data_IF_209519479314
#
_entry.id   IF_209519479314
#
_cell.length_a   1.000
_cell.length_b   1.000
_cell.length_c   1.000
_cell.angle_alpha   90.00
_cell.angle_beta   90.00
_cell.angle_gamma   90.00
#
_symmetry.space_group_name_H-M   'P 1'
#
loop_
_entity.id
_entity.type
_entity.pdbx_description
1 polymer ?
#
# COMPACT_ATOMS: atom_id res chain seq x y z
N UNK A 1 11.02 3.16 -15.26
CA UNK A 1 11.74 3.63 -14.07
C UNK A 1 12.97 4.65 -14.32
N UNK A 2 12.91 5.62 -13.61
CA UNK A 2 14.41 6.37 -14.10
C UNK A 2 15.41 6.01 -12.69
N UNK A 3 16.20 6.39 -12.42
CA UNK A 3 17.12 6.27 -11.96
C UNK A 3 16.79 7.08 -10.85
N UNK A 4 16.61 7.93 -10.49
CA UNK A 4 15.89 9.18 -8.94
C UNK A 4 15.21 8.04 -8.47
N UNK A 5 13.62 7.53 -9.15
CA UNK A 5 12.84 6.87 -8.54
C UNK A 5 13.13 5.45 -7.81
N UNK A 6 14.06 4.92 -8.21
CA UNK A 6 15.20 3.53 -7.77
C UNK A 6 15.36 3.82 -6.55
N UNK A 7 16.10 4.90 -6.41
CA UNK A 7 16.93 5.47 -4.93
C UNK A 7 16.01 6.11 -4.14
N UNK A 8 15.08 6.74 -4.19
CA UNK A 8 13.50 6.62 -3.25
C UNK A 8 13.31 5.93 -2.59
N UNK A 9 12.94 5.08 -3.69
CA UNK A 9 11.95 3.34 -3.09
C UNK A 9 13.03 2.61 -2.49
N UNK A 10 13.93 2.76 -2.17
CA UNK A 10 14.93 1.85 -1.22
C UNK A 10 15.16 2.62 -0.13
N UNK A 11 15.28 4.08 0.15
CA UNK A 11 15.24 4.54 1.32
C UNK A 11 13.96 4.14 2.44
N UNK A 12 14.75 3.84 3.81
CA UNK A 12 13.98 3.52 4.80
C UNK A 12 12.99 5.36 5.07
N UNK A 13 11.73 5.05 5.55
CA UNK A 13 10.70 5.60 6.28
C UNK A 13 10.43 5.34 8.02
N UNK A 14 10.44 6.46 8.57
CA UNK A 14 10.16 6.40 10.28
C UNK A 14 8.95 5.71 10.20
N UNK A 15 8.66 5.07 11.18
CA UNK A 15 7.76 4.20 11.91
C UNK A 15 6.84 5.35 12.23
N UNK A 16 5.40 5.03 11.99
CA UNK A 16 4.45 6.52 12.72
C UNK A 16 3.19 5.85 13.19
N UNK A 17 3.22 5.14 14.58
CA UNK A 17 1.75 4.94 15.20
C UNK A 17 0.87 5.80 15.61
N UNK A 18 0.15 5.49 16.03
CA UNK A 18 -1.39 6.43 16.74
C UNK A 18 -1.89 4.70 17.70
N UNK A 19 -2.46 5.51 18.79
CA UNK A 19 -3.30 4.47 19.26
C UNK A 19 -4.95 4.62 18.74
N UNK A 20 -5.67 5.34 18.18
CA UNK A 20 -7.02 5.39 17.78
C UNK A 20 -7.05 4.34 16.29
N UNK A 21 -5.72 4.30 15.50
CA UNK A 21 -5.85 3.73 14.25
C UNK A 21 -5.67 2.07 14.64
N UNK A 22 -6.59 1.04 13.80
CA UNK A 22 -6.74 -0.03 13.81
C UNK A 22 -6.83 -1.20 12.57
N UNK A 23 -6.17 -1.71 12.62
CA UNK A 23 -5.68 -2.93 10.92
C UNK A 23 -6.97 -3.56 11.16
N UNK A 24 -7.98 -2.67 10.50
CA UNK A 24 -9.20 -3.19 10.07
C UNK A 24 -9.45 -3.73 8.39
N UNK A 25 -10.02 -4.83 7.38
CA UNK A 25 -10.45 -4.58 6.32
C UNK A 25 -10.42 -3.33 5.53
N UNK A 26 -9.57 -3.41 4.12
CA UNK A 26 -8.89 -2.48 3.11
C UNK A 26 -8.38 -1.20 4.12
N UNK A 27 -7.34 -1.51 5.44
CA UNK A 27 -6.04 -0.55 5.72
C UNK A 27 -5.14 -0.93 4.77
N UNK A 28 -4.15 0.26 4.46
CA UNK A 28 -3.18 0.20 3.80
C UNK A 28 -2.26 0.18 5.34
N UNK A 29 -0.75 -0.75 4.88
CA UNK A 29 0.17 -0.69 6.03
C UNK A 29 1.36 -0.66 5.43
N UNK A 30 2.55 -0.01 6.11
CA UNK A 30 3.50 -0.21 5.37
C UNK A 30 4.22 -1.70 5.86
N UNK A 31 5.06 -2.57 4.94
CA UNK A 31 5.91 -3.31 5.25
C UNK A 31 7.29 -2.98 5.40
N UNK A 32 7.31 -3.65 7.08
CA UNK A 32 9.10 -3.71 7.30
C UNK A 32 9.40 -5.06 8.00
N UNK A 33 10.65 -4.99 8.44
CA UNK A 33 11.18 -6.10 8.64
C UNK A 33 11.31 -5.35 10.49
N UNK A 34 11.82 -6.83 11.53
CA UNK A 34 11.09 -6.45 13.31
C UNK A 34 12.00 -5.60 13.34
N UNK A 35 12.87 -4.60 13.11
CA UNK A 35 13.97 -3.56 13.49
C UNK A 35 13.37 -2.12 13.34
N UNK A 36 13.21 -1.12 13.89
CA UNK A 36 12.20 -0.26 13.98
C UNK A 36 12.68 0.75 13.06
N UNK A 37 11.69 1.27 12.09
CA UNK A 37 12.16 2.12 11.04
C UNK A 37 12.96 1.85 9.75
N UNK A 38 12.54 0.56 9.24
CA UNK A 38 12.60 -0.51 8.40
C UNK A 38 12.29 -0.26 6.90
N UNK A 39 10.84 0.20 6.95
CA UNK A 39 10.15 0.02 6.10
C UNK A 39 10.54 1.01 5.05
N UNK A 40 10.49 0.38 3.81
CA UNK A 40 10.69 0.85 2.78
C UNK A 40 9.39 0.97 1.57
N UNK A 41 9.67 0.51 0.25
CA UNK A 41 8.31 0.83 -0.38
C UNK A 41 7.58 -0.65 -0.69
N UNK A 42 7.36 -1.18 0.15
CA UNK A 42 6.98 -2.72 0.02
C UNK A 42 5.81 -2.24 1.39
N UNK A 43 4.15 -2.61 1.15
CA UNK A 43 3.48 -2.34 1.66
C UNK A 43 1.94 -3.80 1.70
N UNK A 44 0.69 -3.38 2.78
CA UNK A 44 -0.10 -4.43 2.71
C UNK A 44 -1.20 -3.51 2.35
N UNK A 45 -2.44 -4.24 1.63
CA UNK A 45 -3.73 -4.13 1.91
C UNK A 45 -4.41 -5.50 2.53
N UNK A 46 -4.73 -4.95 3.51
CA UNK A 46 -5.89 -5.92 4.51
C UNK A 46 -6.97 -6.95 3.48
N UNK A 47 -7.36 -7.87 3.92
CA UNK A 47 -8.44 -8.68 3.35
C UNK A 47 -9.32 -8.55 4.67
N UNK A 48 -9.09 -8.35 5.35
CA UNK A 48 -9.73 -8.59 6.71
C UNK A 48 -9.21 -8.13 8.62
N UNK A 49 -9.48 -8.24 9.81
CA UNK A 49 -9.21 -7.41 10.69
C UNK A 49 -7.96 -8.40 10.95
N UNK A 50 -7.00 -7.43 11.44
CA UNK A 50 -5.36 -7.94 11.65
C UNK A 50 -5.13 -7.27 13.01
N UNK A 51 -5.60 -7.41 14.44
CA UNK A 51 -5.57 -6.36 15.71
C UNK A 51 -4.18 -6.90 15.81
N UNK A 52 -2.96 -7.93 15.64
CA UNK A 52 -1.94 -8.13 16.03
C UNK A 52 -1.05 -7.58 15.27
N UNK A 53 -1.59 -6.52 14.79
CA UNK A 53 -0.76 -5.71 13.71
C UNK A 53 -0.74 -4.53 14.42
N UNK A 54 -1.40 -4.00 15.42
CA UNK A 54 -1.62 -2.43 15.31
C UNK A 54 -0.65 -2.17 16.46
N UNK A 55 0.34 -0.62 16.50
CA UNK A 55 1.08 -0.49 17.47
C UNK A 55 2.55 -1.20 16.44
N UNK A 56 2.43 -1.88 15.62
CA UNK A 56 4.02 -2.56 14.96
C UNK A 56 4.16 -1.86 13.28
N UNK A 57 3.03 -1.84 13.19
CA UNK A 57 3.24 -1.46 11.25
C UNK A 57 2.31 -0.08 11.18
N UNK A 58 2.90 1.28 10.34
CA UNK A 58 2.08 2.07 10.10
C UNK A 58 1.39 2.21 9.32
N UNK A 59 0.06 2.55 9.74
CA UNK A 59 -1.00 2.42 9.00
C UNK A 59 -1.18 4.01 7.58
N UNK A 60 -1.19 4.24 6.96
CA UNK A 60 -0.85 5.21 6.00
C UNK A 60 -1.83 5.20 4.94
N UNK A 61 -3.01 4.51 5.00
CA UNK A 61 -4.46 4.70 4.39
C UNK A 61 -5.52 3.67 4.16
N UNK A 62 -6.48 3.79 3.92
CA UNK A 62 -7.29 3.12 3.47
C UNK A 62 -8.29 2.71 2.22
N UNK A 63 -8.84 1.90 1.86
CA UNK A 63 -9.51 1.62 0.63
C UNK A 63 -10.68 2.49 0.57
N UNK A 64 -11.53 3.02 0.12
CA UNK A 64 -12.71 4.14 0.07
C UNK A 64 -13.29 3.50 -0.80
N UNK A 65 -12.83 3.14 -2.03
CA UNK A 65 -13.61 2.33 -3.31
C UNK A 65 -12.97 1.25 -3.96
N UNK A 66 -13.91 0.12 -4.16
CA UNK A 66 -13.59 -0.64 -4.86
C UNK A 66 -13.00 -2.15 -3.72
N UNK A 67 -13.56 -2.52 -2.77
CA UNK A 67 -13.62 -3.20 -2.15
C UNK A 67 -13.93 -4.83 -2.64
N UNK A 68 -14.75 -4.92 -3.47
CA UNK A 68 -15.19 -6.18 -4.35
C UNK A 68 -14.03 -6.49 -5.22
N UNK A 69 -12.93 -5.52 -5.26
CA UNK A 69 -11.34 -6.01 -5.93
C UNK A 69 -10.93 -6.79 -4.52
N UNK A 70 -11.09 -6.18 -3.47
CA UNK A 70 -10.06 -6.82 -2.30
C UNK A 70 -10.78 -8.52 -2.36
N UNK A 71 -12.21 -8.42 -2.41
CA UNK A 71 -12.78 -10.19 -2.17
C UNK A 71 -12.41 -10.75 -3.68
N UNK A 72 -12.08 -10.24 -4.62
CA UNK A 72 -11.05 -10.84 -6.44
C UNK A 72 -10.33 -11.58 -5.52
N UNK A 73 -9.43 -10.79 -4.40
CA UNK A 73 -7.95 -10.99 -4.51
C UNK A 73 -8.20 -12.21 -3.22
N UNK A 74 -9.03 -12.20 -2.40
CA UNK A 74 -9.30 -13.24 -1.33
C UNK A 74 -9.40 -14.34 -1.84
N UNK A 75 -10.19 -14.21 -3.43
CA UNK A 75 -10.59 -15.92 -3.96
C UNK A 75 -9.17 -16.40 -4.96
N UNK A 76 -8.05 -15.93 -4.85
CA UNK A 76 -7.04 -16.16 -5.69
C UNK A 76 -6.55 -17.68 -5.30
N UNK A 77 -6.39 -18.73 -6.22
CA UNK A 77 -5.81 -19.64 -5.81
C UNK A 77 -4.30 -19.34 -5.58
N UNK A 78 -3.69 -19.72 -4.02
CA UNK A 78 -2.18 -19.80 -4.07
C UNK A 78 -1.74 -21.02 -3.82
N UNK A 79 -0.14 -20.79 -4.11
CA UNK A 79 0.44 -22.20 -3.38
C UNK A 79 1.69 -21.41 -2.38
N UNK A 80 1.87 -22.57 -1.87
CA UNK A 80 3.22 -22.37 -0.09
C UNK A 80 4.66 -22.66 -1.17
N UNK A 81 5.48 -21.31 -0.83
CA UNK A 81 6.67 -21.81 -1.10
C UNK A 81 7.30 -21.74 -0.15
N UNK A 82 8.28 -22.54 0.57
CA UNK A 82 8.69 -22.69 2.11
C UNK A 82 7.64 -21.85 3.02
N UNK A 83 8.17 -20.74 3.78
CA UNK A 83 6.80 -20.27 4.49
C UNK A 83 6.44 -18.77 3.94
N UNK A 84 6.44 -18.63 2.49
CA UNK A 84 5.35 -17.48 1.91
C UNK A 84 4.36 -18.55 1.27
N UNK A 85 3.59 -17.57 1.22
CA UNK A 85 2.01 -17.90 0.34
C UNK A 85 1.71 -16.97 -0.63
N UNK A 86 2.07 -17.45 -1.56
CA UNK A 86 2.07 -16.72 -3.04
C UNK A 86 0.90 -16.68 -4.02
N UNK A 87 -0.28 -16.17 -4.80
CA UNK A 87 -0.90 -16.14 -5.81
C UNK A 87 -0.22 -17.43 -6.80
N UNK A 88 -0.79 -18.49 -7.63
CA UNK A 88 -0.46 -19.01 -8.69
C UNK A 88 -0.53 -18.11 -9.44
N UNK A 89 -1.54 -17.45 -10.18
CA UNK A 89 -0.82 -16.41 -11.55
C UNK A 89 -0.76 -14.92 -10.55
N UNK A 90 0.03 -14.08 -11.53
CA UNK A 90 0.91 -13.13 -11.11
C UNK A 90 -0.38 -12.03 -11.15
N UNK A 91 -0.16 -11.10 -9.61
CA UNK A 91 -1.48 -9.95 -9.58
C UNK A 91 -0.65 -8.85 -9.47
N UNK A 92 -0.34 -7.79 -10.48
CA UNK A 92 0.30 -6.81 -10.75
C UNK A 92 -0.55 -5.50 -10.63
N UNK A 93 0.02 -4.39 -10.08
CA UNK A 93 -0.24 -3.15 -9.59
C UNK A 93 0.25 -2.26 -11.28
N UNK A 94 -0.70 -2.08 -12.20
CA UNK A 94 -0.89 -1.55 -13.44
C UNK A 94 -0.18 -0.37 -13.43
N UNK A 95 -0.82 0.56 -12.53
CA UNK A 95 -0.64 2.32 -12.70
C UNK A 95 -0.87 2.34 -11.30
N UNK A 96 -0.25 3.77 -11.35
CA UNK A 96 -0.94 4.48 -9.65
C UNK A 96 -1.20 5.81 -10.01
N UNK A 97 -2.39 6.38 -9.90
CA UNK A 97 -2.60 7.59 -10.09
C UNK A 97 -3.12 8.40 -8.68
N UNK A 98 -2.38 10.01 -8.82
CA UNK A 98 -2.70 10.87 -7.56
C UNK A 98 -4.64 11.25 -8.16
N UNK A 99 -5.10 11.13 -7.52
CA UNK A 99 -6.49 11.54 -7.32
C UNK A 99 -6.74 12.70 -6.07
N UNK A 100 -7.67 14.11 -6.55
CA UNK A 100 -7.94 14.54 -5.82
C UNK A 100 -9.41 14.38 -5.19
N UNK A 101 -9.45 14.47 -3.89
CA UNK A 101 -10.87 14.29 -3.80
C UNK A 101 -11.91 16.13 -4.19
N UNK A 102 -12.77 15.77 -4.79
CA UNK A 102 -14.00 16.93 -5.26
C UNK A 102 -14.44 17.37 -4.03
N UNK A 103 -15.03 18.87 -3.75
CA UNK A 103 -15.87 19.24 -2.80
C UNK A 103 -17.20 18.44 -2.79
N UNK A 104 -17.69 17.77 -3.72
CA UNK A 104 -18.94 17.28 -3.88
C UNK A 104 -18.95 16.08 -3.53
N UNK A 105 -17.59 15.43 -3.43
CA UNK A 105 -17.41 14.13 -2.72
C UNK A 105 -16.81 13.11 -3.59
N UNK A 106 -17.01 13.64 -5.01
CA UNK A 106 -16.28 12.90 -6.52
C UNK A 106 -14.67 12.92 -6.12
N UNK A 107 -14.16 11.78 -7.10
CA UNK A 107 -12.57 11.51 -6.93
C UNK A 107 -12.60 12.09 -8.44
N UNK A 108 -11.50 13.46 -8.80
CA UNK A 108 -11.14 13.93 -9.76
C UNK A 108 -9.43 13.44 -10.75
N UNK A 109 -9.44 13.21 -11.19
CA UNK A 109 -7.74 13.01 -11.95
C UNK A 109 -6.69 14.34 -11.78
N UNK A 110 -5.75 14.04 -11.29
CA UNK A 110 -5.24 14.94 -11.59
C UNK A 110 -4.14 14.82 -12.78
N UNK A 111 -4.50 15.55 -13.47
CA UNK A 111 -3.56 15.73 -14.77
C UNK A 111 -2.22 16.60 -14.29
N UNK A 112 -1.33 15.38 -14.71
CA UNK A 112 -0.10 15.86 -14.20
C UNK A 112 0.86 16.75 -15.60
N UNK A 113 0.48 18.14 -14.95
CA UNK A 113 1.57 18.78 -16.25
C UNK A 113 3.17 18.58 -15.98
N UNK A 114 3.61 18.09 -17.37
CA UNK A 114 4.84 17.94 -16.94
C UNK A 114 6.28 18.93 -16.40
N UNK A 115 5.73 19.16 -15.12
CA UNK A 115 7.30 20.05 -14.83
C UNK A 115 8.23 19.42 -15.25
N UNK A 116 8.78 19.73 -15.76
CA UNK A 116 10.19 19.26 -16.82
C UNK A 116 11.31 19.78 -15.57
N UNK A 117 11.63 19.23 -14.67
CA UNK A 117 12.90 19.65 -13.30
C UNK A 117 14.03 19.23 -14.31
N UNK A 118 14.71 20.45 -15.29
CA UNK A 118 16.39 19.97 -15.12
C UNK A 118 17.17 19.95 -13.95
N UNK A 119 17.46 18.99 -14.03
CA UNK A 119 18.84 18.89 -13.20
C UNK A 119 19.59 17.92 -14.02
#
# INVERSE_FOLDING_TARGET
MSKGLRAVAKQTVPDEFSSTLQHKRGVLSMGKFEEPHTGTSSFSMLLGDAPSLDGKYTIFGRVVAGDHVLSQLEQLETRREGIFVKPKERVEVVSAVLMHASDGGGLELHECEDQKTEL
#
